data_IF_444642358509
#
_entry.id   IF_444642358509
#
_cell.length_a   1.000
_cell.length_b   1.000
_cell.length_c   1.000
_cell.angle_alpha   90.00
_cell.angle_beta   90.00
_cell.angle_gamma   90.00
#
_symmetry.space_group_name_H-M   'P 1'
#
loop_
_entity.id
_entity.type
_entity.pdbx_description
1 polymer ?
#
# COMPACT_ATOMS: atom_id res chain seq x y z
N UNK A 1 -1.31 12.38 -8.36
CA UNK A 1 -2.05 11.60 -9.74
C UNK A 1 -2.53 12.74 -10.56
N UNK A 2 -4.04 13.01 -10.38
CA UNK A 2 -5.15 13.79 -10.91
C UNK A 2 -4.38 15.12 -11.20
N UNK A 3 -3.59 15.91 -10.38
CA UNK A 3 -3.23 17.71 -10.97
C UNK A 3 -1.94 17.10 -11.63
N UNK A 4 -1.40 16.16 -11.68
CA UNK A 4 -0.14 15.95 -12.48
C UNK A 4 -0.52 16.21 -14.35
N UNK A 5 -2.14 14.86 -13.97
CA UNK A 5 -2.58 14.33 -15.81
C UNK A 5 -2.64 16.08 -15.83
N UNK A 6 -3.98 16.38 -15.46
CA UNK A 6 -4.42 17.56 -15.73
C UNK A 6 -3.26 18.69 -15.98
N UNK A 7 -2.74 18.77 -15.84
CA UNK A 7 -1.51 20.06 -15.74
C UNK A 7 -1.04 19.44 -17.51
N UNK A 8 -0.42 18.29 -17.56
CA UNK A 8 -0.23 17.60 -18.45
C UNK A 8 -0.80 17.54 -19.98
N UNK A 9 -2.55 17.43 -19.47
CA UNK A 9 -3.11 17.65 -20.57
C UNK A 9 -3.22 19.23 -21.11
N UNK A 10 -2.86 20.19 -19.89
CA UNK A 10 -3.69 21.59 -20.49
C UNK A 10 -2.15 22.07 -21.38
N UNK A 11 -1.19 21.61 -20.82
CA UNK A 11 -0.04 21.42 -21.59
C UNK A 11 0.65 21.08 -22.98
N UNK A 12 -0.08 19.80 -23.12
CA UNK A 12 -0.11 18.98 -24.80
C UNK A 12 -1.08 19.89 -25.79
N UNK A 13 -2.04 20.56 -25.17
CA UNK A 13 -3.40 21.42 -25.97
C UNK A 13 -2.75 22.40 -25.83
N UNK A 14 -1.47 23.36 -25.43
CA UNK A 14 -1.65 24.49 -25.77
C UNK A 14 -0.80 24.43 -27.03
N UNK A 15 -0.84 25.38 -27.88
CA UNK A 15 -0.82 25.84 -29.19
C UNK A 15 1.30 25.92 -28.92
N UNK A 16 2.09 26.54 -27.54
CA UNK A 16 3.22 26.04 -27.91
C UNK A 16 3.64 25.66 -26.90
N UNK A 17 3.00 24.44 -26.08
CA UNK A 17 4.02 23.82 -25.38
C UNK A 17 3.63 22.14 -26.32
N UNK A 18 2.68 22.20 -26.68
CA UNK A 18 2.21 20.88 -27.80
C UNK A 18 3.42 20.39 -28.16
N UNK A 19 4.04 21.39 -28.89
CA UNK A 19 5.65 21.18 -30.04
C UNK A 19 6.52 20.00 -29.39
N UNK A 20 6.00 19.17 -29.65
CA UNK A 20 7.61 18.34 -29.36
C UNK A 20 9.21 18.45 -29.75
N UNK A 21 8.85 19.02 -30.63
CA UNK A 21 10.42 19.70 -31.07
C UNK A 21 10.94 20.91 -30.24
N UNK A 22 10.12 21.32 -29.36
CA UNK A 22 10.55 22.13 -28.58
C UNK A 22 10.40 21.85 -27.55
N UNK A 23 9.32 21.39 -26.81
CA UNK A 23 9.53 20.31 -25.30
C UNK A 23 9.00 19.54 -25.33
N UNK A 24 9.83 18.55 -24.04
CA UNK A 24 9.25 17.54 -23.93
C UNK A 24 8.88 17.16 -22.29
N UNK A 25 7.54 16.73 -22.07
CA UNK A 25 6.65 16.62 -20.72
C UNK A 25 6.59 15.37 -20.27
N UNK A 26 7.36 15.09 -19.25
CA UNK A 26 7.38 14.15 -18.30
C UNK A 26 6.65 14.06 -17.05
N UNK A 27 5.58 13.25 -16.70
CA UNK A 27 4.57 13.23 -15.53
C UNK A 27 5.54 12.28 -14.70
N UNK A 28 5.93 12.96 -13.45
CA UNK A 28 6.71 11.83 -12.52
C UNK A 28 6.06 11.54 -11.22
N UNK A 29 5.30 10.22 -10.61
CA UNK A 29 4.84 10.14 -9.60
C UNK A 29 5.06 8.36 -9.49
N UNK A 30 4.95 7.88 -8.19
CA UNK A 30 5.61 6.62 -7.54
C UNK A 30 4.51 5.44 -7.92
N UNK A 31 2.99 5.80 -8.69
CA UNK A 31 2.97 5.50 -9.43
C UNK A 31 2.78 4.51 -10.44
N UNK A 32 3.65 6.02 -11.35
CA UNK A 32 4.39 5.52 -12.55
C UNK A 32 5.16 4.37 -13.13
N UNK A 33 5.28 3.26 -13.53
CA UNK A 33 6.14 1.99 -13.59
C UNK A 33 7.94 2.83 -14.00
N UNK A 34 8.58 2.21 -13.39
CA UNK A 34 9.87 2.71 -13.55
C UNK A 34 10.99 3.04 -14.82
N UNK A 35 10.06 1.89 -15.45
CA UNK A 35 11.06 2.26 -17.30
C UNK A 35 10.32 3.59 -17.80
N UNK A 36 8.67 3.52 -17.28
CA UNK A 36 8.75 5.25 -18.15
C UNK A 36 9.05 6.28 -17.35
N UNK A 37 9.54 6.42 -15.80
CA UNK A 37 10.57 7.18 -15.22
C UNK A 37 11.59 7.50 -15.89
N UNK A 38 12.54 6.35 -16.09
CA UNK A 38 13.43 6.54 -16.49
C UNK A 38 14.21 7.69 -17.51
N UNK A 39 13.06 8.06 -18.81
CA UNK A 39 13.50 9.16 -19.61
C UNK A 39 13.23 10.45 -19.23
N UNK A 40 12.80 10.48 -18.12
CA UNK A 40 13.11 11.70 -17.22
C UNK A 40 14.56 12.09 -16.81
N UNK A 41 15.52 10.88 -17.07
CA UNK A 41 17.07 11.24 -16.20
C UNK A 41 17.60 11.54 -17.56
N UNK A 42 17.57 11.43 -18.80
CA UNK A 42 18.09 11.80 -20.32
C UNK A 42 18.02 13.06 -20.08
N UNK A 43 19.11 13.82 -20.41
CA UNK A 43 19.65 15.69 -20.90
C UNK A 43 18.45 15.56 -22.60
N UNK A 44 17.81 16.21 -22.48
CA UNK A 44 17.38 16.67 -23.84
C UNK A 44 18.77 17.62 -24.98
N UNK A 45 18.59 17.23 -26.58
CA UNK A 45 18.78 17.46 -27.48
C UNK A 45 18.70 19.56 -27.03
N UNK A 46 20.22 20.34 -27.13
CA UNK A 46 20.03 21.46 -27.96
C UNK A 46 18.73 22.04 -28.57
N UNK A 47 18.12 23.31 -27.37
CA UNK A 47 16.87 23.63 -28.16
C UNK A 47 15.55 22.71 -27.50
N UNK A 48 15.94 21.76 -27.10
CA UNK A 48 14.62 21.08 -26.58
C UNK A 48 14.57 21.41 -24.76
N UNK A 49 13.21 22.07 -24.45
CA UNK A 49 12.80 21.93 -22.81
C UNK A 49 12.50 21.20 -22.27
N UNK A 50 13.01 20.61 -21.52
CA UNK A 50 12.57 19.58 -20.62
C UNK A 50 11.66 19.92 -19.67
N UNK A 51 10.06 19.39 -19.45
CA UNK A 51 9.18 20.17 -18.42
C UNK A 51 9.21 18.62 -17.46
N UNK A 52 9.45 18.50 -16.25
CA UNK A 52 9.23 17.39 -15.46
C UNK A 52 8.32 18.10 -13.87
N UNK A 53 6.79 17.19 -14.36
CA UNK A 53 5.60 17.54 -13.72
C UNK A 53 5.81 16.51 -12.42
N UNK A 54 5.97 16.73 -11.14
CA UNK A 54 6.27 15.68 -9.77
C UNK A 54 5.45 16.13 -8.72
N UNK A 55 5.45 14.97 -7.98
CA UNK A 55 4.88 14.61 -6.78
C UNK A 55 6.09 15.03 -5.35
N UNK A 56 6.28 15.28 -4.22
CA UNK A 56 7.31 15.27 -3.48
C UNK A 56 8.10 13.77 -3.83
N UNK A 57 8.05 13.36 -4.60
CA UNK A 57 9.41 12.44 -4.87
C UNK A 57 10.36 13.11 -5.50
N UNK A 58 10.13 13.98 -6.20
CA UNK A 58 11.25 14.82 -6.74
C UNK A 58 12.19 15.83 -6.01
N UNK A 59 11.45 15.47 -4.28
CA UNK A 59 11.91 16.47 -3.74
C UNK A 59 13.23 15.28 -2.51
N UNK A 60 12.65 14.27 -2.55
CA UNK A 60 13.83 13.34 -1.51
C UNK A 60 13.85 11.74 -2.59
N UNK A 61 15.16 11.92 -2.56
CA UNK A 61 15.70 10.26 -3.48
C UNK A 61 15.85 9.77 -4.60
N UNK A 62 15.30 11.37 -5.57
CA UNK A 62 15.81 11.25 -7.29
C UNK A 62 16.80 12.81 -7.60
N UNK A 63 16.96 12.10 -8.41
CA UNK A 63 18.39 13.27 -8.61
C UNK A 63 17.89 13.57 -10.63
N UNK A 64 17.15 14.44 -10.56
CA UNK A 64 17.36 14.65 -12.37
C UNK A 64 18.49 15.37 -12.35
N UNK A 65 19.30 15.51 -13.63
CA UNK A 65 20.12 16.60 -13.65
C UNK A 65 19.43 17.43 -14.39
N UNK A 66 20.17 18.32 -14.50
CA UNK A 66 19.64 19.49 -15.87
C UNK A 66 18.43 20.41 -15.35
N UNK A 67 17.76 20.26 -14.10
CA UNK A 67 17.09 21.24 -13.87
C UNK A 67 17.49 22.73 -13.09
N UNK A 68 16.70 23.35 -14.01
CA UNK A 68 17.52 24.87 -13.71
C UNK A 68 16.39 25.97 -13.12
N UNK A 69 15.37 25.48 -13.35
CA UNK A 69 13.78 26.26 -12.50
C UNK A 69 12.91 24.99 -12.12
N UNK A 70 12.49 25.27 -10.96
CA UNK A 70 11.53 24.52 -9.93
C UNK A 70 10.47 25.89 -10.01
N UNK A 71 9.06 25.26 -10.35
CA UNK A 71 7.66 25.87 -9.86
C UNK A 71 6.88 24.79 -8.57
N UNK A 72 7.47 25.76 -7.11
CA UNK A 72 6.72 24.78 -6.24
C UNK A 72 5.57 25.50 -5.59
N UNK A 73 4.34 24.61 -6.08
CA UNK A 73 3.09 24.88 -6.03
C UNK A 73 2.74 25.25 -4.34
N UNK A 74 3.76 24.42 -3.27
CA UNK A 74 3.77 24.52 -1.53
C UNK A 74 2.58 23.69 -1.30
N UNK A 75 2.71 22.85 -1.93
CA UNK A 75 1.65 21.56 -1.31
C UNK A 75 1.72 20.22 -1.79
N UNK A 76 1.21 19.29 -0.82
CA UNK A 76 1.55 17.88 -0.97
C UNK A 76 0.51 17.18 -0.12
N UNK A 77 0.12 16.16 -1.21
CA UNK A 77 -0.52 14.94 -0.30
C UNK A 77 0.39 14.02 1.19
N UNK A 78 -0.48 13.96 2.45
CA UNK A 78 0.42 13.45 3.07
C UNK A 78 -0.91 12.29 3.83
N UNK A 79 -0.09 11.27 4.17
CA UNK A 79 -0.63 10.47 5.65
C UNK A 79 -0.83 10.91 6.65
N UNK A 80 -2.05 11.02 7.09
CA UNK A 80 -2.48 11.17 8.58
C UNK A 80 -3.66 10.48 9.56
N UNK A 81 -3.37 9.86 10.56
CA UNK A 81 -3.88 9.55 11.21
C UNK A 81 -5.03 10.13 12.20
N UNK A 82 -6.79 10.05 12.51
CA UNK A 82 -6.97 10.33 12.35
C UNK A 82 -8.11 9.89 13.59
N UNK A 83 -7.08 10.33 15.11
CA UNK A 83 -7.53 9.37 16.56
C UNK A 83 -8.96 9.01 17.16
N UNK A 84 -9.80 10.07 16.54
CA UNK A 84 -11.23 10.48 17.11
C UNK A 84 -12.06 8.93 16.20
N UNK A 85 -11.69 8.96 14.79
CA UNK A 85 -12.18 8.25 14.04
C UNK A 85 -11.84 6.82 13.80
N UNK A 86 -10.26 6.67 14.11
CA UNK A 86 -9.44 5.58 14.41
C UNK A 86 -9.02 5.34 12.51
N UNK A 87 -9.15 5.80 11.95
CA UNK A 87 -8.46 5.69 10.36
C UNK A 87 -7.49 6.91 9.80
N UNK A 88 -6.59 6.14 8.52
CA UNK A 88 -5.72 6.95 8.18
C UNK A 88 -6.45 7.47 7.15
N UNK A 89 -6.30 8.75 6.78
CA UNK A 89 -6.25 9.82 5.54
C UNK A 89 -5.21 10.21 4.44
N UNK A 90 -5.32 10.55 3.46
CA UNK A 90 -4.78 10.87 2.59
C UNK A 90 -4.82 12.67 2.69
N UNK A 91 -4.20 13.25 3.41
CA UNK A 91 -4.84 15.11 3.44
C UNK A 91 -3.69 15.68 2.48
N UNK A 92 -4.70 16.95 1.78
CA UNK A 92 -3.74 17.99 0.92
C UNK A 92 -3.47 18.87 2.14
N UNK A 93 -2.38 18.87 2.30
CA UNK A 93 -1.50 19.91 3.31
C UNK A 93 -0.67 21.20 2.30
N UNK A 94 -0.10 22.05 3.12
CA UNK A 94 0.91 22.58 2.90
C UNK A 94 2.44 22.49 3.60
N UNK A 95 3.24 22.01 2.38
CA UNK A 95 4.85 21.91 2.86
C UNK A 95 5.33 22.80 4.06
N UNK A 96 6.27 21.83 4.66
CA UNK A 96 7.27 22.99 5.92
C UNK A 96 8.04 23.77 5.09
N UNK A 97 8.91 24.88 5.39
CA UNK A 97 9.77 25.35 5.18
C UNK A 97 11.00 24.71 4.66
N UNK A 98 11.82 23.90 5.23
CA UNK A 98 12.02 23.05 4.92
C UNK A 98 12.24 21.77 3.90
N UNK A 99 10.89 21.46 3.60
CA UNK A 99 10.44 21.15 2.34
C UNK A 99 10.45 22.55 1.36
N UNK A 100 10.31 23.55 1.34
CA UNK A 100 10.01 24.63 0.26
C UNK A 100 11.80 24.53 -0.17
N UNK A 101 12.61 24.84 1.28
CA UNK A 101 14.34 24.59 0.71
C UNK A 101 15.10 23.55 0.03
N UNK A 102 14.15 22.39 0.00
CA UNK A 102 14.34 21.13 -0.02
C UNK A 102 14.35 21.77 -1.66
N UNK A 103 13.25 21.69 -2.61
CA UNK A 103 12.96 22.01 -3.82
C UNK A 103 13.33 23.06 -3.85
N UNK A 104 13.66 24.11 -3.53
CA UNK A 104 14.47 25.18 -4.00
C UNK A 104 15.76 24.81 -4.21
N UNK A 105 16.51 24.00 -3.26
CA UNK A 105 18.11 23.01 -4.00
C UNK A 105 17.59 22.83 -4.89
N UNK A 106 16.71 22.49 -5.83
CA UNK A 106 17.07 21.06 -7.13
C UNK A 106 17.36 22.04 -7.88
N UNK A 107 17.10 23.53 -8.35
CA UNK A 107 17.47 24.18 -9.49
C UNK A 107 18.70 24.42 -9.58
N UNK A 108 19.71 24.52 -8.01
CA UNK A 108 20.49 25.24 -8.03
C UNK A 108 21.95 23.85 -8.17
N UNK A 109 21.58 22.45 -8.59
CA UNK A 109 22.98 22.06 -8.28
C UNK A 109 24.08 21.53 -9.21
N UNK A 110 23.68 22.30 -10.69
CA UNK A 110 24.36 22.30 -11.90
C UNK A 110 24.59 23.66 -11.83
N UNK A 111 24.02 24.65 -11.93
CA UNK A 111 24.49 26.13 -12.20
C UNK A 111 23.06 26.94 -11.26
N UNK A 112 23.12 28.11 -11.59
CA UNK A 112 22.39 29.16 -11.25
C UNK A 112 20.95 28.69 -11.83
N UNK A 113 19.85 28.35 -10.80
CA UNK A 113 18.87 28.47 -11.07
C UNK A 113 17.94 29.08 -10.00
N UNK A 114 16.55 29.07 -10.37
CA UNK A 114 15.32 29.86 -10.49
C UNK A 114 14.19 29.51 -9.46
N UNK A 115 13.64 29.38 -8.64
CA UNK A 115 12.22 28.67 -7.76
C UNK A 115 11.72 29.36 -7.53
N UNK A 116 10.10 29.49 -8.07
CA UNK A 116 9.07 29.99 -8.20
C UNK A 116 8.29 29.28 -7.06
N UNK A 117 8.21 30.14 -5.81
CA UNK A 117 6.93 29.74 -4.67
C UNK A 117 5.29 30.16 -4.78
N UNK A 118 4.69 29.33 -5.48
CA UNK A 118 2.94 29.37 -5.91
C UNK A 118 2.45 30.01 -4.09
N UNK A 119 3.11 30.58 -3.06
CA UNK A 119 2.50 30.72 -2.20
C UNK A 119 2.88 32.28 -1.21
N UNK A 120 2.25 33.03 -0.40
CA UNK A 120 2.17 34.30 -0.35
C UNK A 120 3.54 34.17 0.59
N UNK A 121 4.43 35.48 1.17
CA UNK A 121 5.37 35.46 1.81
C UNK A 121 4.90 35.77 3.12
N UNK A 122 3.50 36.33 3.31
CA UNK A 122 2.58 36.38 5.03
C UNK A 122 2.13 34.68 5.13
N UNK A 123 2.00 33.74 4.21
CA UNK A 123 2.10 31.86 4.15
C UNK A 123 3.46 31.45 4.73
N UNK A 124 4.37 31.67 3.95
CA UNK A 124 5.27 30.68 4.23
C UNK A 124 6.31 31.49 5.73
N UNK A 125 6.02 32.94 6.18
CA UNK A 125 6.55 33.49 7.31
C UNK A 125 5.91 33.00 8.75
N UNK A 126 4.46 33.14 8.44
CA UNK A 126 3.38 33.29 10.03
C UNK A 126 2.46 31.83 10.09
N UNK A 127 2.47 30.92 8.91
CA UNK A 127 1.57 29.70 8.67
C UNK A 127 2.13 27.87 8.42
N UNK A 128 3.64 28.47 8.17
CA UNK A 128 3.94 27.60 7.83
C UNK A 128 4.94 26.84 8.49
N UNK A 129 5.42 25.73 9.26
CA UNK A 129 6.19 25.13 10.21
C UNK A 129 7.20 25.02 9.32
N UNK A 130 8.70 24.86 10.09
CA UNK A 130 10.00 24.91 10.04
C UNK A 130 10.36 23.88 9.41
N UNK A 131 9.66 22.31 10.03
CA UNK A 131 10.10 21.59 9.37
C UNK A 131 8.50 20.27 9.63
N UNK A 132 8.49 19.31 8.77
CA UNK A 132 7.52 18.48 8.92
C UNK A 132 7.57 17.75 10.31
N UNK A 133 5.96 17.16 9.98
CA UNK A 133 5.74 16.52 11.83
C UNK A 133 6.72 14.88 11.80
N UNK A 134 7.23 14.78 12.43
CA UNK A 134 7.83 12.78 12.55
C UNK A 134 6.50 11.97 12.22
N UNK A 135 7.20 11.12 10.99
CA UNK A 135 5.81 10.31 10.87
C UNK A 135 5.49 9.25 11.79
N UNK A 136 5.92 9.16 12.74
CA UNK A 136 5.30 8.75 14.12
C UNK A 136 4.41 9.58 14.85
N UNK A 137 4.24 10.53 15.08
CA UNK A 137 3.63 10.99 15.40
C UNK A 137 2.42 11.71 14.76
N UNK A 138 2.16 11.25 13.23
CA UNK A 138 1.31 11.39 12.16
C UNK A 138 0.75 10.23 11.67
N UNK A 139 1.13 8.97 11.53
CA UNK A 139 1.09 7.69 11.43
C UNK A 139 0.23 6.98 12.72
N UNK A 140 -0.55 5.89 12.18
CA UNK A 140 -1.01 5.01 13.21
C UNK A 140 0.28 4.26 14.00
N UNK A 141 -0.03 3.82 14.98
CA UNK A 141 1.64 3.26 15.64
C UNK A 141 1.75 1.94 15.96
N UNK A 142 0.28 1.78 15.31
CA UNK A 142 -0.15 0.02 15.47
C UNK A 142 0.96 -1.28 14.95
N UNK A 143 1.44 -0.51 13.60
CA UNK A 143 2.32 -1.38 12.83
C UNK A 143 3.49 -1.25 13.64
N UNK A 144 4.19 -0.08 14.15
CA UNK A 144 5.14 0.12 15.07
C UNK A 144 5.36 -0.83 16.33
N UNK A 145 3.81 -0.41 16.95
CA UNK A 145 4.31 -1.34 18.51
C UNK A 145 4.05 -2.85 18.27
N UNK A 146 3.09 -3.09 17.15
CA UNK A 146 3.71 -4.88 16.59
C UNK A 146 5.21 -4.79 15.54
N UNK A 147 5.81 -4.49 15.06
CA UNK A 147 7.56 -4.06 14.93
C UNK A 147 8.09 -4.64 16.07
N UNK A 148 8.31 -3.88 17.22
CA UNK A 148 8.90 -3.57 18.23
C UNK A 148 8.18 -4.56 18.88
N UNK A 149 7.51 -5.15 19.19
CA UNK A 149 7.13 -6.46 19.60
C UNK A 149 8.20 -7.90 19.25
N UNK A 150 8.07 -8.04 17.67
CA UNK A 150 8.88 -9.13 17.01
C UNK A 150 10.13 -8.79 16.93
N UNK A 151 10.87 -7.51 17.39
CA UNK A 151 11.88 -7.50 17.68
C UNK A 151 12.68 -8.42 18.33
N UNK A 152 13.84 -8.98 18.17
CA UNK A 152 14.55 -10.02 18.87
C UNK A 152 15.75 -9.11 19.78
N UNK A 153 15.24 -7.82 19.73
CA UNK A 153 16.10 -7.22 20.59
C UNK A 153 15.55 -6.24 22.01
N UNK A 154 15.84 -6.54 22.66
CA UNK A 154 14.83 -5.78 24.07
C UNK A 154 15.47 -3.96 23.72
N UNK A 155 14.81 -3.07 22.97
CA UNK A 155 14.92 -1.87 23.13
C UNK A 155 14.27 -0.79 24.55
N UNK A 156 13.58 -1.85 24.94
CA UNK A 156 12.73 -1.33 26.31
C UNK A 156 11.88 -2.54 26.74
N UNK A 157 11.31 -1.99 28.36
CA UNK A 157 10.85 -3.10 29.50
C UNK A 157 9.76 -3.21 28.66
N UNK A 158 8.92 -2.16 27.66
CA UNK A 158 7.47 -2.07 26.79
C UNK A 158 7.69 -1.34 26.01
N UNK A 159 6.05 -1.81 24.68
CA UNK A 159 6.08 -0.86 23.60
C UNK A 159 6.16 0.74 24.27
N UNK A 160 5.32 1.12 25.31
CA UNK A 160 5.56 2.25 25.54
C UNK A 160 6.52 3.23 26.18
N UNK A 161 7.14 2.14 27.24
CA UNK A 161 9.06 2.79 27.57
C UNK A 161 9.84 3.18 26.28
N UNK A 162 9.97 1.87 24.94
CA UNK A 162 10.49 2.44 24.25
C UNK A 162 10.11 3.30 22.92
N UNK A 163 9.24 3.47 23.07
CA UNK A 163 8.61 4.87 22.06
C UNK A 163 8.55 6.03 23.04
N UNK A 164 8.61 6.28 24.25
CA UNK A 164 8.99 7.59 24.92
C UNK A 164 10.22 7.89 24.95
N UNK A 165 10.98 6.91 24.86
CA UNK A 165 12.90 7.38 24.40
C UNK A 165 12.92 7.85 23.01
N UNK A 166 11.98 7.84 22.18
CA UNK A 166 12.12 8.47 21.10
C UNK A 166 12.48 9.90 20.84
N UNK A 167 13.06 10.33 19.97
CA UNK A 167 13.93 11.95 19.89
C UNK A 167 12.16 12.91 20.01
N UNK A 168 11.65 12.42 19.23
CA UNK A 168 9.93 13.03 19.42
C UNK A 168 9.30 12.19 19.60
N UNK A 169 8.84 11.82 21.05
CA UNK A 169 8.22 10.88 21.79
C UNK A 169 6.42 11.04 21.14
N UNK A 170 5.79 10.02 20.53
CA UNK A 170 4.13 9.95 20.50
C UNK A 170 3.59 10.33 21.99
N UNK A 171 2.44 11.02 22.58
CA UNK A 171 1.86 10.58 23.71
C UNK A 171 1.33 9.62 24.14
N UNK A 172 1.68 9.15 25.51
CA UNK A 172 0.91 8.17 26.04
C UNK A 172 0.22 7.96 25.63
N UNK A 173 -1.13 8.77 25.74
CA UNK A 173 -2.75 8.01 25.55
C UNK A 173 -2.72 7.72 23.52
N UNK A 174 -1.99 8.01 23.27
CA UNK A 174 -1.64 7.87 21.31
C UNK A 174 -0.87 5.96 21.30
N UNK A 175 0.14 6.21 22.39
CA UNK A 175 0.36 4.93 22.79
C UNK A 175 -0.73 3.65 23.10
N UNK A 176 -1.11 3.82 24.15
CA UNK A 176 -2.28 2.77 24.76
C UNK A 176 -2.98 2.40 23.94
N UNK A 177 -3.86 3.63 23.32
CA UNK A 177 -4.91 3.48 22.55
C UNK A 177 -4.53 2.36 21.43
N UNK A 178 -2.83 2.80 20.25
CA UNK A 178 -2.72 2.10 19.19
C UNK A 178 -2.80 0.51 19.81
N UNK A 179 -1.79 0.00 20.92
CA UNK A 179 -1.82 -1.03 21.59
C UNK A 179 -3.15 -1.83 22.33
N UNK A 180 -4.04 -1.21 22.59
CA UNK A 180 -5.36 -1.38 22.95
C UNK A 180 -5.63 -2.01 21.53
N UNK A 181 -6.25 -1.19 20.72
CA UNK A 181 -6.45 -1.55 19.24
C UNK A 181 -6.11 -2.75 18.34
N UNK A 182 -4.46 -2.80 18.77
CA UNK A 182 -3.89 -3.56 17.87
C UNK A 182 -4.20 -5.05 19.02
N UNK A 183 -4.31 -4.80 19.97
CA UNK A 183 -4.89 -6.52 21.33
C UNK A 183 -5.75 -6.57 20.95
N UNK A 184 -6.77 -5.68 20.83
CA UNK A 184 -8.16 -6.04 20.39
C UNK A 184 -8.44 -6.96 19.00
N UNK A 185 -7.88 -6.37 18.07
CA UNK A 185 -7.79 -7.11 16.80
C UNK A 185 -7.13 -8.43 16.50
N UNK A 186 -5.79 -8.85 16.99
CA UNK A 186 -5.04 -9.52 17.56
C UNK A 186 -5.78 -10.81 18.05
N UNK A 187 -7.00 -9.90 19.55
CA UNK A 187 -7.92 -11.12 20.27
C UNK A 187 -8.96 -11.76 19.21
N UNK A 188 -9.63 -11.02 18.12
CA UNK A 188 -10.71 -11.01 17.52
C UNK A 188 -9.91 -11.85 16.36
N UNK A 189 -8.78 -11.80 15.43
CA UNK A 189 -8.28 -12.83 15.13
C UNK A 189 -7.91 -13.90 15.44
N UNK A 190 -7.87 -14.62 16.87
CA UNK A 190 -7.44 -15.53 17.63
C UNK A 190 -9.40 -16.17 18.21
N UNK A 191 -10.75 -15.57 18.27
CA UNK A 191 -11.70 -15.67 18.17
C UNK A 191 -12.32 -16.10 16.84
N UNK A 192 -11.86 -15.46 16.03
CA UNK A 192 -12.48 -16.42 14.49
C UNK A 192 -11.81 -17.46 14.44
N UNK A 193 -10.52 -17.55 14.55
CA UNK A 193 -9.65 -19.17 14.62
C UNK A 193 -10.21 -19.98 15.53
N UNK A 194 -10.59 -19.72 16.67
CA UNK A 194 -11.37 -20.57 17.51
C UNK A 194 -13.15 -21.07 17.56
N UNK A 195 -13.44 -20.14 16.81
CA UNK A 195 -14.73 -20.74 16.24
C UNK A 195 -14.83 -20.94 15.02
N UNK A 196 -13.64 -21.07 14.24
CA UNK A 196 -13.63 -22.22 13.16
C UNK A 196 -13.40 -23.49 13.40
N UNK A 197 -12.22 -23.32 14.10
CA UNK A 197 -11.89 -24.87 14.72
C UNK A 197 -13.38 -25.82 15.66
N UNK A 198 -13.92 -24.90 16.43
CA UNK A 198 -15.49 -25.57 16.83
C UNK A 198 -15.90 -26.29 16.15
N UNK A 199 -16.12 -25.03 14.62
CA UNK A 199 -17.11 -25.44 14.07
C UNK A 199 -16.81 -26.71 13.03
N UNK A 200 -15.61 -26.97 13.22
CA UNK A 200 -15.12 -28.18 11.80
C UNK A 200 -14.96 -29.48 13.27
N UNK A 201 -15.19 -29.36 14.34
CA UNK A 201 -15.30 -30.53 15.90
C UNK A 201 -16.77 -30.91 15.32
N UNK A 202 -17.68 -29.90 15.59
CA UNK A 202 -19.10 -30.03 15.81
C UNK A 202 -19.72 -30.56 14.56
N UNK A 203 -19.40 -29.99 13.30
CA UNK A 203 -19.53 -30.78 12.22
C UNK A 203 -19.09 -32.58 12.26
N UNK A 204 -18.19 -32.78 12.74
CA UNK A 204 -17.37 -34.00 13.04
C UNK A 204 -16.80 -34.22 11.24
N UNK A 205 -16.06 -33.04 11.00
CA UNK A 205 -15.66 -32.91 9.61
C UNK A 205 -13.53 -33.14 10.13
N UNK A 206 -13.23 -33.10 11.50
CA UNK A 206 -11.90 -33.22 12.35
C UNK A 206 -12.22 -33.82 13.54
N UNK A 207 -11.60 -35.39 13.40
CA UNK A 207 -11.53 -35.69 14.61
C UNK A 207 -10.26 -35.36 15.80
N UNK A 208 -10.46 -34.99 16.71
CA UNK A 208 -9.53 -34.61 17.28
C UNK A 208 -9.53 -35.27 18.94
N UNK A 209 -8.61 -35.22 19.96
CA UNK A 209 -8.84 -35.78 21.07
C UNK A 209 -9.61 -35.10 22.06
N UNK A 210 -10.28 -35.83 23.04
CA UNK A 210 -11.21 -35.03 23.95
C UNK A 210 -11.19 -34.17 24.86
N UNK A 211 -9.46 -34.30 24.92
CA UNK A 211 -8.65 -33.19 25.73
C UNK A 211 -8.83 -31.82 24.97
N UNK A 212 -8.69 -31.71 23.90
CA UNK A 212 -8.46 -30.53 23.08
C UNK A 212 -9.91 -30.26 22.76
N UNK A 213 -11.03 -31.05 22.93
CA UNK A 213 -11.96 -30.71 22.36
C UNK A 213 -12.94 -30.14 23.88
N UNK A 214 -12.02 -30.22 25.18
CA UNK A 214 -12.66 -29.53 26.44
C UNK A 214 -11.62 -28.49 26.69
N UNK A 215 -10.77 -28.45 25.94
CA UNK A 215 -9.68 -26.84 26.10
C UNK A 215 -10.60 -26.26 24.88
N UNK A 216 -11.05 -26.49 23.71
CA UNK A 216 -11.58 -25.45 23.19
C UNK A 216 -12.70 -24.85 23.66
N UNK A 217 -13.88 -25.84 24.38
CA UNK A 217 -15.21 -25.59 24.89
C UNK A 217 -14.56 -24.68 26.50
N UNK A 218 -13.57 -25.28 26.80
CA UNK A 218 -13.65 -23.87 28.02
C UNK A 218 -12.83 -22.64 27.60
N UNK A 219 -12.41 -22.40 26.68
CA UNK A 219 -12.01 -21.25 25.47
C UNK A 219 -13.02 -20.47 25.30
N UNK A 220 -13.91 -21.24 24.51
CA UNK A 220 -15.30 -20.70 23.67
C UNK A 220 -15.94 -19.64 24.98
N UNK A 221 -15.96 -20.56 26.00
CA UNK A 221 -16.79 -20.23 27.52
C UNK A 221 -15.80 -18.74 28.19
N UNK A 222 -14.90 -18.84 27.94
CA UNK A 222 -13.68 -17.77 28.69
C UNK A 222 -14.07 -16.60 28.30
N UNK A 223 -14.81 -15.48 28.70
CA UNK A 223 -14.81 -13.93 28.70
C UNK A 223 -13.60 -13.50 29.06
N UNK A 224 -12.58 -13.83 29.86
CA UNK A 224 -11.45 -12.85 30.24
C UNK A 224 -10.00 -13.26 30.14
N UNK A 225 -9.96 -13.83 29.13
CA UNK A 225 -8.66 -15.39 28.79
C UNK A 225 -8.09 -14.97 27.58
N UNK A 226 -6.56 -14.78 27.30
CA UNK A 226 -6.62 -14.53 25.73
C UNK A 226 -5.76 -16.61 25.94
N UNK A 227 -6.58 -16.97 25.28
CA UNK A 227 -6.75 -18.58 25.72
C UNK A 227 -6.00 -18.74 24.32
N UNK A 228 -4.95 -18.99 23.72
CA UNK A 228 -4.67 -19.17 22.39
C UNK A 228 -5.06 -21.05 22.61
N UNK A 229 -5.40 -21.44 21.45
CA UNK A 229 -5.55 -23.12 21.19
C UNK A 229 -4.47 -23.09 20.23
N UNK A 230 -3.54 -23.84 20.64
CA UNK A 230 -2.26 -24.73 19.67
C UNK A 230 -3.33 -25.82 19.11
N UNK A 231 -3.17 -25.68 17.52
CA UNK A 231 -3.61 -26.36 16.23
C UNK A 231 -2.69 -28.09 16.56
N UNK A 232 -3.36 -28.67 16.82
CA UNK A 232 -2.89 -30.37 16.51
C UNK A 232 -1.76 -30.45 15.60
N UNK A 233 -0.49 -30.84 15.71
CA UNK A 233 0.42 -30.87 14.72
C UNK A 233 -0.36 -31.90 13.50
N UNK A 234 -1.10 -32.64 13.77
CA UNK A 234 -1.97 -33.64 12.56
C UNK A 234 -2.48 -32.93 11.89
N UNK A 235 -3.11 -31.66 12.21
CA UNK A 235 -4.13 -30.91 11.32
C UNK A 235 -3.32 -29.31 10.56
N UNK A 236 -1.98 -29.85 11.11
CA UNK A 236 -0.90 -28.50 10.44
C UNK A 236 0.03 -29.03 9.52
N UNK A 237 -0.59 -30.33 9.40
CA UNK A 237 1.13 -31.34 8.15
C UNK A 237 0.95 -30.29 7.03
N UNK A 238 0.18 -29.56 6.58
CA UNK A 238 0.35 -28.97 5.13
C UNK A 238 0.97 -27.42 5.04
N UNK A 239 0.88 -26.96 6.38
CA UNK A 239 1.51 -25.47 6.75
C UNK A 239 2.51 -24.85 5.88
N UNK A 240 3.33 -25.83 5.66
CA UNK A 240 4.81 -25.47 4.97
C UNK A 240 4.29 -25.15 2.95
N UNK A 241 3.14 -26.06 2.72
CA UNK A 241 2.98 -25.99 1.53
C UNK A 241 2.01 -24.90 0.56
N UNK A 242 2.72 -23.47 0.06
CA UNK A 242 2.07 -22.43 -0.20
C UNK A 242 1.16 -22.54 -1.52
N UNK A 243 1.41 -23.67 -2.25
CA UNK A 243 0.08 -24.20 -3.68
C UNK A 243 -1.24 -24.42 -2.32
N UNK A 244 -1.25 -25.36 -1.45
CA UNK A 244 -2.53 -25.66 -0.81
C UNK A 244 -2.72 -24.85 0.49
N UNK A 245 -2.01 -23.63 0.77
CA UNK A 245 -2.48 -22.30 1.28
C UNK A 245 -3.11 -21.25 0.31
N UNK A 246 -2.88 -21.45 -0.60
CA UNK A 246 -2.97 -20.60 -1.99
C UNK A 246 -4.40 -20.80 -2.27
N UNK A 247 -4.56 -22.66 -2.87
CA UNK A 247 -5.50 -22.98 -2.94
C UNK A 247 -6.71 -22.74 -1.85
N UNK A 248 -6.60 -22.82 -0.74
CA UNK A 248 -7.66 -22.56 0.63
C UNK A 248 -8.15 -20.94 0.45
N UNK A 249 -7.23 -20.24 0.37
CA UNK A 249 -7.19 -19.10 0.29
C UNK A 249 -8.51 -17.98 -0.86
N UNK A 250 -7.69 -18.97 -2.25
CA UNK A 250 -8.75 -18.99 -3.18
C UNK A 250 -10.26 -19.19 -2.95
N UNK A 251 -10.18 -19.96 -2.55
CA UNK A 251 -11.46 -21.09 -1.98
C UNK A 251 -12.49 -19.90 -1.15
N UNK A 252 -11.80 -19.84 -0.21
CA UNK A 252 -12.56 -18.83 1.01
C UNK A 252 -12.67 -17.43 0.23
N UNK A 253 -11.99 -17.55 -0.79
CA UNK A 253 -12.21 -15.47 -0.97
C UNK A 253 -13.10 -15.23 -2.36
N UNK A 254 -13.68 -16.88 -3.23
CA UNK A 254 -14.44 -16.73 -4.32
C UNK A 254 -15.38 -16.36 -3.79
N UNK A 255 -16.38 -15.16 -4.84
CA UNK A 255 -15.81 -15.31 -6.18
C UNK A 255 -14.75 -14.20 -6.38
N UNK A 256 -14.25 -13.35 -5.15
CA UNK A 256 -12.81 -12.51 -5.75
C UNK A 256 -11.13 -13.03 -6.28
N UNK A 257 -11.74 -12.86 -7.74
CA UNK A 257 -10.68 -13.06 -8.55
C UNK A 257 -10.60 -12.45 -9.21
N UNK A 258 -9.11 -11.87 -9.59
CA UNK A 258 -9.06 -11.40 -10.76
C UNK A 258 -8.25 -12.08 -11.70
N UNK A 259 -8.58 -11.87 -13.14
CA UNK A 259 -8.12 -12.92 -14.24
C UNK A 259 -6.57 -11.80 -14.76
N UNK A 260 -5.66 -12.36 -15.41
CA UNK A 260 -4.76 -12.02 -16.11
C UNK A 260 -5.10 -11.85 -17.33
N UNK A 261 -5.21 -10.75 -18.23
CA UNK A 261 -5.35 -10.89 -19.22
C UNK A 261 -4.40 -9.78 -20.17
N UNK A 262 -4.25 -10.94 -21.49
CA UNK A 262 -3.13 -9.52 -22.52
C UNK A 262 -4.23 -8.85 -23.55
N UNK A 263 -3.67 -7.16 -23.00
CA UNK A 263 -4.14 -6.54 -24.23
C UNK A 263 -3.87 -7.22 -25.46
N UNK A 264 -4.59 -6.15 -26.76
CA UNK A 264 -3.74 -6.21 -28.08
C UNK A 264 -2.44 -6.03 -28.45
N UNK A 265 -2.36 -5.26 -27.47
CA UNK A 265 -0.70 -4.59 -27.46
C UNK A 265 0.52 -4.91 -26.58
N UNK A 266 0.09 -6.46 -26.15
CA UNK A 266 1.10 -6.99 -25.09
C UNK A 266 1.16 -6.92 -23.89
N UNK A 267 -0.12 -5.80 -23.77
CA UNK A 267 0.57 -5.50 -21.95
C UNK A 267 -0.55 -6.53 -21.46
N UNK A 268 0.03 -6.90 -19.44
CA UNK A 268 -0.83 -7.44 -18.99
C UNK A 268 -1.66 -6.18 -17.93
N UNK A 269 -3.23 -6.90 -17.90
CA UNK A 269 -4.27 -6.31 -17.31
C UNK A 269 -4.79 -7.18 -16.54
N UNK A 270 -4.96 -6.67 -15.48
CA UNK A 270 -5.96 -7.53 -14.41
C UNK A 270 -7.34 -6.63 -14.69
N UNK A 271 -8.24 -7.92 -14.10
CA UNK A 271 -9.66 -7.63 -14.24
C UNK A 271 -10.66 -8.54 -13.77
N UNK A 272 -11.66 -7.95 -12.91
CA UNK A 272 -12.34 -8.87 -12.15
C UNK A 272 -12.87 -9.95 -12.91
N UNK A 273 -13.11 -11.03 -12.46
CA UNK A 273 -13.81 -12.10 -13.03
C UNK A 273 -15.17 -11.98 -13.11
N UNK A 274 -16.10 -10.85 -12.10
CA UNK A 274 -17.61 -10.79 -11.84
C UNK A 274 -18.10 -9.79 -12.98
N UNK A 275 -17.06 -8.65 -12.89
CA UNK A 275 -18.19 -7.65 -14.04
C UNK A 275 -16.61 -6.92 -15.10
N UNK A 276 -14.94 -7.45 -15.15
CA UNK A 276 -14.65 -7.03 -16.34
C UNK A 276 -13.99 -6.09 -15.96
N UNK A 277 -13.94 -5.62 -14.97
CA UNK A 277 -13.04 -4.35 -14.12
C UNK A 277 -12.08 -4.10 -13.92
N UNK A 278 -10.90 -3.28 -14.53
CA UNK A 278 -9.68 -3.09 -14.84
C UNK A 278 -9.07 -2.96 -13.47
N UNK A 279 -8.48 -3.43 -12.84
CA UNK A 279 -7.77 -3.48 -11.17
C UNK A 279 -5.98 -3.04 -11.40
N UNK A 280 -5.75 -2.44 -10.31
CA UNK A 280 -3.95 -2.10 -10.59
C UNK A 280 -3.80 -3.09 -9.17
N UNK A 281 -2.69 -3.11 -9.00
CA UNK A 281 -1.63 -3.08 -7.53
C UNK A 281 -1.91 -1.98 -7.29
N UNK A 282 -2.18 -2.13 -5.73
CA UNK A 282 -2.46 -0.44 -4.68
C UNK A 282 -1.05 -0.34 -4.60
N UNK A 283 -0.54 1.28 -4.61
CA UNK A 283 1.21 1.50 -4.25
C UNK A 283 1.61 1.08 -2.86
N UNK A 284 0.75 0.49 -2.03
CA UNK A 284 1.10 -0.13 -0.74
C UNK A 284 1.51 -2.02 -0.49
N UNK A 285 0.76 -2.45 -2.12
CA UNK A 285 0.87 -3.72 -2.18
C UNK A 285 1.79 -4.47 -2.16
N UNK A 286 2.67 -5.73 -1.58
CA UNK A 286 3.89 -6.37 -1.54
C UNK A 286 4.23 -6.28 -3.36
N UNK A 287 2.95 -6.49 -4.30
CA UNK A 287 2.73 -6.78 -5.46
C UNK A 287 2.85 -5.88 -6.21
N UNK A 288 3.07 -4.49 -5.88
CA UNK A 288 3.48 -2.96 -6.60
C UNK A 288 4.26 -3.36 -7.29
N UNK A 289 4.37 -2.72 -8.60
CA UNK A 289 5.37 -2.40 -9.67
C UNK A 289 5.73 -4.30 -10.05
N UNK A 290 5.09 -5.22 -9.57
CA UNK A 290 5.62 -6.49 -10.27
C UNK A 290 4.53 -6.97 -11.60
N UNK A 291 4.76 -7.83 -12.57
CA UNK A 291 3.87 -7.99 -13.63
C UNK A 291 3.13 -9.03 -13.47
N UNK A 292 1.85 -9.02 -13.25
CA UNK A 292 0.86 -9.73 -13.31
C UNK A 292 1.32 -11.70 -13.99
N UNK A 293 1.46 -11.53 -14.98
CA UNK A 293 1.97 -12.85 -15.25
C UNK A 293 3.38 -13.13 -14.57
N UNK A 294 4.04 -12.48 -14.11
CA UNK A 294 5.13 -13.17 -13.38
C UNK A 294 5.38 -14.22 -12.22
N UNK A 295 3.72 -14.14 -11.99
CA UNK A 295 3.22 -15.25 -10.67
C UNK A 295 2.70 -16.56 -11.57
N UNK A 296 3.37 -16.45 -13.05
CA UNK A 296 3.04 -18.01 -12.85
C UNK A 296 1.51 -18.69 -13.13
N UNK A 297 0.53 -18.09 -12.83
CA UNK A 297 -0.76 -17.88 -13.20
C UNK A 297 -2.32 -17.39 -14.00
N UNK A 298 -3.07 -17.94 -14.32
CA UNK A 298 -3.81 -17.34 -14.43
C UNK A 298 -5.13 -16.31 -13.70
N UNK A 299 -4.75 -16.62 -12.52
CA UNK A 299 -5.59 -16.10 -11.80
C UNK A 299 -5.34 -15.37 -10.52
N UNK A 300 -5.53 -14.29 -9.85
CA UNK A 300 -5.18 -13.94 -8.22
C UNK A 300 -6.36 -13.78 -7.43
N UNK A 301 -6.49 -14.75 -6.59
CA UNK A 301 -7.24 -14.13 -5.55
C UNK A 301 -6.94 -13.12 -4.77
N UNK A 302 -8.28 -11.76 -4.51
CA UNK A 302 -7.80 -10.08 -3.54
C UNK A 302 -8.84 -10.29 -2.23
N UNK A 303 -8.41 -10.04 -1.53
CA UNK A 303 -9.12 -9.73 0.00
C UNK A 303 -10.05 -8.35 -0.28
N UNK A 304 -9.78 -7.44 -0.57
CA UNK A 304 -9.84 -5.74 -0.88
C UNK A 304 -9.62 -4.69 -2.07
N UNK A 305 -11.10 -4.61 -2.49
CA UNK A 305 -10.66 -3.75 -3.78
C UNK A 305 -11.20 -2.29 -3.10
N UNK A 306 -10.59 -1.17 -3.37
CA UNK A 306 -10.89 0.17 -2.93
C UNK A 306 -10.65 1.29 -4.33
N UNK A 307 -12.00 1.83 -4.95
CA UNK A 307 -12.01 2.91 -5.87
C UNK A 307 -11.67 4.46 -5.58
N UNK A 308 -10.77 4.43 -5.99
CA UNK A 308 -10.24 6.31 -5.91
C UNK A 308 -10.07 7.04 -7.19
N UNK A 309 -9.34 6.50 -7.60
CA UNK A 309 -9.00 7.20 -9.11
C UNK A 309 -9.01 6.14 -10.49
N UNK A 310 -9.00 5.00 -9.69
CA UNK A 310 -8.93 3.51 -10.27
C UNK A 310 -9.12 2.85 -9.69
N UNK A 311 -9.46 1.53 -9.92
CA UNK A 311 -9.79 0.26 -8.86
C UNK A 311 -8.32 -0.08 -8.58
N UNK A 312 -8.10 -0.46 -7.17
CA UNK A 312 -6.87 -0.94 -6.71
C UNK A 312 -7.27 -2.07 -5.71
N UNK A 313 -6.34 -3.24 -6.19
CA UNK A 313 -5.99 -4.30 -4.90
C UNK A 313 -5.17 -4.30 -4.03
N UNK A 314 -5.78 -4.52 -2.69
CA UNK A 314 -4.78 -4.01 -1.18
C UNK A 314 -3.19 -5.63 -1.52
N UNK A 315 -4.72 -6.35 -0.96
CA UNK A 315 -4.00 -7.84 -0.97
C UNK A 315 -4.20 -8.81 -2.16
N UNK A 316 -3.38 -9.20 -2.45
CA UNK A 316 -2.90 -10.19 -3.82
C UNK A 316 -2.62 -11.51 -3.47
N UNK A 317 -2.88 -12.64 -3.94
CA UNK A 317 -1.72 -13.71 -3.97
C UNK A 317 -2.35 -14.65 -5.25
N UNK A 318 -1.44 -15.79 -5.68
CA UNK A 318 -1.76 -16.44 -6.74
C UNK A 318 -3.30 -17.33 -6.38
N UNK A 319 -3.92 -17.60 -7.32
CA UNK A 319 -4.83 -18.62 -7.63
C UNK A 319 -4.40 -19.55 -8.60
N UNK A 320 -4.12 -20.97 -8.52
CA UNK A 320 -3.90 -21.81 -9.47
C UNK A 320 -5.59 -22.14 -10.07
N UNK A 321 -5.16 -22.49 -11.36
CA UNK A 321 -6.32 -23.04 -12.15
C UNK A 321 -7.12 -24.20 -11.84
N UNK A 322 -6.25 -25.58 -11.02
CA UNK A 322 -6.55 -26.74 -10.92
C UNK A 322 -7.03 -26.47 -9.70
N UNK A 323 -6.87 -26.03 -8.60
CA UNK A 323 -7.41 -25.09 -7.32
C UNK A 323 -8.70 -24.74 -7.30
N UNK A 324 -9.01 -23.59 -8.55
CA UNK A 324 -10.11 -23.16 -8.72
C UNK A 324 -11.29 -23.96 -10.08
N UNK A 325 -10.64 -24.67 -10.31
CA UNK A 325 -11.32 -25.73 -10.89
C UNK A 325 -12.19 -26.95 -9.95
N UNK A 326 -11.02 -27.00 -8.73
CA UNK A 326 -11.88 -27.98 -8.03
C UNK A 326 -12.37 -27.39 -6.73
N UNK A 327 -11.89 -26.53 -6.54
CA UNK A 327 -12.66 -25.96 -5.12
C UNK A 327 -13.64 -25.02 -5.23
N UNK A 328 -13.61 -24.07 -6.35
CA UNK A 328 -14.30 -22.73 -6.78
C UNK A 328 -15.49 -23.03 -7.76
N UNK A 329 -16.87 -22.60 -7.44
CA UNK A 329 -18.01 -22.67 -8.53
C UNK A 329 -18.29 -23.72 -9.57
N UNK A 330 -19.12 -23.51 -10.39
CA UNK A 330 -19.67 -24.94 -11.50
C UNK A 330 -18.60 -24.89 -12.46
N UNK A 331 -17.74 -25.87 -12.79
CA UNK A 331 -17.17 -26.38 -14.45
C UNK A 331 -18.10 -26.56 -14.67
N UNK A 332 -18.11 -26.01 -16.51
CA UNK A 332 -18.72 -26.49 -17.64
C UNK A 332 -17.41 -26.75 -18.63
N UNK A 333 -17.86 -28.34 -18.82
CA UNK A 333 -16.70 -28.79 -19.63
C UNK A 333 -17.22 -28.88 -21.20
N UNK A 334 -16.50 -28.01 -22.00
CA UNK A 334 -16.92 -27.58 -23.63
C UNK A 334 -16.06 -28.50 -24.06
N UNK A 335 -16.48 -29.83 -24.57
CA UNK A 335 -15.64 -30.97 -25.73
C UNK A 335 -15.58 -29.81 -26.53
N UNK A 336 -14.61 -29.82 -27.20
CA UNK A 336 -14.15 -28.87 -28.60
C UNK A 336 -13.91 -30.13 -29.77
N UNK A 337 -15.07 -30.03 -30.02
CA UNK A 337 -15.85 -30.82 -31.32
C UNK A 337 -14.39 -30.63 -32.38
#
# INVERSE_FOLDING_TARGET
MGEIRRLQELLVEHTIFASEEHFKIYPLHSTIASDQQAAVFDIPPPGIRKIVIATNIAETGITIPDITCVIDTGRHREMRFDEKRQLSRLLETFVAKSNAAQRRGRAGRVQRGLCFHLFTKIRYDRKMAEHPDPEMLRLSLSDLALRIKIMKVSLGSSIEDTLSRALDPPSSVNIQRAVAALVENLQQIEELRQQFLGYLVDSSFIQIDQAVVRDLNRARYSRNRNRFITIPPELDRNSSNSALIHAAISAGLYPKLLSIEQTKDGKDRLVTVTNNQSVSFHPSSVNFGRRPRDFGVNYLSYFTIMQSKKMYAWETGPADDISLLLLCGEAEFKVRA
#
